data_IF_464816738669
#
_entry.id   IF_464816738669
#
_cell.length_a   1.000
_cell.length_b   1.000
_cell.length_c   1.000
_cell.angle_alpha   90.00
_cell.angle_beta   90.00
_cell.angle_gamma   90.00
#
_symmetry.space_group_name_H-M   'P 1'
#
loop_
_entity.id
_entity.type
_entity.pdbx_description
1 polymer ?
#
# COMPACT_ATOMS: atom_id res chain seq x y z
N UNK A 1 18.95 26.68 -28.45
CA UNK A 1 19.13 25.16 -27.88
C UNK A 1 18.86 24.31 -27.56
N UNK A 2 18.10 23.17 -28.21
CA UNK A 2 17.13 22.20 -27.34
C UNK A 2 17.96 21.40 -26.59
N UNK A 3 17.29 21.54 -25.33
CA UNK A 3 17.07 19.88 -24.84
C UNK A 3 16.09 20.16 -23.64
N UNK A 4 14.61 19.43 -23.85
CA UNK A 4 13.86 18.88 -23.23
C UNK A 4 14.02 17.55 -23.72
N UNK A 5 13.20 16.11 -23.33
CA UNK A 5 13.04 15.65 -21.93
C UNK A 5 13.83 14.84 -21.23
N UNK A 6 13.82 14.38 -19.93
CA UNK A 6 14.23 13.10 -19.75
C UNK A 6 13.40 12.46 -17.98
N UNK A 7 12.93 11.00 -18.77
CA UNK A 7 11.65 10.41 -18.12
C UNK A 7 12.30 9.79 -16.66
N UNK A 8 11.87 9.92 -15.76
CA UNK A 8 12.09 8.77 -14.73
C UNK A 8 13.21 7.09 -15.08
N UNK A 9 14.24 7.48 -14.73
CA UNK A 9 15.04 6.43 -14.33
C UNK A 9 15.85 6.13 -13.15
N UNK A 10 15.44 5.94 -11.92
CA UNK A 10 16.18 5.74 -10.53
C UNK A 10 17.50 4.39 -11.10
N UNK A 11 18.67 5.21 -10.71
CA UNK A 11 19.82 4.98 -10.62
C UNK A 11 20.66 4.47 -9.49
N UNK A 12 20.04 2.80 -9.46
CA UNK A 12 20.63 2.13 -8.47
C UNK A 12 21.83 2.18 -7.96
N UNK A 13 22.87 2.56 -6.94
CA UNK A 13 23.71 2.82 -6.70
C UNK A 13 24.16 1.49 -5.92
N UNK A 14 24.28 0.72 -7.07
CA UNK A 14 25.36 -0.41 -5.96
C UNK A 14 26.41 -0.03 -5.86
N UNK A 15 27.09 -0.01 -4.67
CA UNK A 15 28.37 -0.01 -4.01
C UNK A 15 29.08 -0.95 -3.95
N UNK A 16 29.90 -1.43 -4.83
CA UNK A 16 30.50 -2.72 -4.76
C UNK A 16 31.70 -3.04 -3.32
N UNK A 17 31.57 -3.96 -3.07
CA UNK A 17 32.52 -4.15 -1.54
C UNK A 17 33.49 -5.18 -2.10
N UNK A 18 34.68 -4.75 -1.57
CA UNK A 18 35.83 -5.30 -2.08
C UNK A 18 36.07 -5.67 -0.04
N UNK A 19 37.10 -7.17 -0.50
CA UNK A 19 37.64 -7.87 0.45
C UNK A 19 38.48 -7.76 1.78
N UNK A 20 38.15 -8.46 2.11
CA UNK A 20 39.04 -9.32 3.62
C UNK A 20 38.54 -10.24 3.92
N UNK A 21 39.28 -11.44 3.98
CA UNK A 21 39.49 -12.64 4.84
C UNK A 21 40.24 -12.49 6.12
N UNK A 22 40.05 -12.91 7.20
CA UNK A 22 40.22 -13.57 8.59
C UNK A 22 39.77 -15.08 8.86
N UNK A 23 40.43 -16.09 8.67
CA UNK A 23 40.32 -17.02 9.46
C UNK A 23 40.10 -17.25 10.73
N UNK A 24 39.26 -18.70 11.42
CA UNK A 24 39.39 -18.69 12.58
C UNK A 24 38.74 -20.07 12.64
N UNK A 25 38.50 -20.95 12.92
CA UNK A 25 38.88 -22.62 13.06
C UNK A 25 38.17 -22.66 14.90
N UNK A 26 37.52 -23.22 15.27
CA UNK A 26 37.26 -23.61 16.55
C UNK A 26 36.21 -24.89 16.65
N UNK A 27 36.49 -26.17 16.92
CA UNK A 27 35.84 -27.71 16.84
C UNK A 27 34.39 -27.71 17.92
N UNK A 28 33.78 -29.11 17.22
CA UNK A 28 33.40 -30.02 18.60
C UNK A 28 32.37 -29.61 19.57
N UNK A 29 31.40 -30.11 19.31
CA UNK A 29 30.90 -31.44 20.39
C UNK A 29 29.45 -31.41 20.14
N UNK A 30 29.26 -33.09 20.16
CA UNK A 30 27.73 -33.61 20.33
C UNK A 30 26.95 -33.58 21.30
N UNK A 31 25.56 -33.34 21.42
CA UNK A 31 24.60 -33.64 22.54
C UNK A 31 23.45 -33.81 21.80
N UNK A 32 22.90 -35.60 21.63
CA UNK A 32 21.47 -35.86 21.83
C UNK A 32 21.51 -36.26 23.10
N UNK A 33 20.40 -36.13 23.86
CA UNK A 33 19.98 -36.51 24.43
C UNK A 33 18.04 -36.54 24.54
N UNK A 34 17.64 -37.58 24.53
CA UNK A 34 16.49 -38.20 24.84
C UNK A 34 15.95 -38.09 26.05
N UNK A 35 14.94 -37.72 26.30
CA UNK A 35 14.36 -38.41 27.80
C UNK A 35 12.96 -38.84 27.58
N UNK A 36 12.50 -40.58 28.13
CA UNK A 36 11.37 -40.44 27.87
C UNK A 36 10.77 -40.25 29.61
N UNK A 37 9.58 -40.27 29.38
CA UNK A 37 8.60 -40.23 30.48
C UNK A 37 7.56 -41.32 30.22
N UNK A 38 7.40 -42.08 31.54
CA UNK A 38 6.73 -43.39 31.39
C UNK A 38 6.12 -43.29 32.86
N UNK A 39 4.62 -44.34 32.99
CA UNK A 39 3.56 -44.71 33.69
C UNK A 39 2.23 -43.35 33.62
N UNK A 40 0.81 -43.88 33.47
CA UNK A 40 0.54 -44.91 33.77
C UNK A 40 -0.85 -44.98 33.29
N UNK A 41 -1.63 -46.45 33.20
CA UNK A 41 -1.90 -47.77 33.27
C UNK A 41 -3.03 -48.19 32.64
N UNK A 42 -3.02 -49.29 32.45
CA UNK A 42 -4.36 -50.43 32.66
C UNK A 42 -4.49 -50.79 31.22
N UNK A 43 -4.47 -51.95 30.95
CA UNK A 43 -4.62 -53.62 31.27
C UNK A 43 -5.32 -54.33 30.90
N UNK A 44 -5.11 -55.12 29.60
CA UNK A 44 -6.70 -56.36 29.81
C UNK A 44 -6.56 -56.38 28.64
N UNK A 45 -5.88 -57.34 27.98
CA UNK A 45 -5.63 -58.42 26.75
C UNK A 45 -6.25 -59.24 26.94
N UNK A 46 -7.34 -60.20 26.16
CA UNK A 46 -7.17 -61.78 25.94
C UNK A 46 -8.33 -62.37 25.62
N UNK A 47 -8.19 -62.44 24.06
CA UNK A 47 -9.37 -63.58 23.52
C UNK A 47 -9.38 -64.60 23.49
N UNK A 48 -10.23 -65.84 23.16
CA UNK A 48 -10.94 -67.04 23.90
C UNK A 48 -11.93 -67.60 22.52
N UNK A 49 -11.59 -68.69 21.77
CA UNK A 49 -12.39 -69.22 20.91
C UNK A 49 -12.80 -70.38 21.46
N UNK A 50 -14.09 -71.02 20.95
CA UNK A 50 -14.76 -72.71 21.02
C UNK A 50 -15.82 -72.48 22.47
N UNK A 51 -16.60 -73.44 22.67
CA UNK A 51 -17.28 -73.98 21.35
C UNK A 51 -18.63 -74.85 22.40
N UNK A 52 -19.83 -75.28 21.61
CA UNK A 52 -20.53 -76.12 21.62
C UNK A 52 -21.70 -75.89 22.77
N UNK A 53 -22.94 -75.78 21.73
CA UNK A 53 -24.10 -76.36 22.37
C UNK A 53 -25.26 -76.56 23.96
N UNK A 54 -26.48 -76.19 23.93
CA UNK A 54 -27.34 -77.28 23.84
C UNK A 54 -28.40 -76.13 24.04
N UNK A 55 -29.44 -76.66 23.13
CA UNK A 55 -31.03 -76.53 23.00
C UNK A 55 -32.07 -76.23 23.94
N UNK A 56 -32.96 -75.17 23.52
CA UNK A 56 -33.81 -74.40 24.26
C UNK A 56 -34.83 -73.64 23.87
N UNK A 57 -35.93 -74.14 23.11
CA UNK A 57 -36.94 -73.09 21.97
C UNK A 57 -38.15 -72.30 22.95
N UNK A 58 -37.77 -71.40 22.16
CA UNK A 58 -38.95 -70.30 22.73
C UNK A 58 -39.54 -69.16 21.85
N UNK A 59 -40.60 -69.39 20.77
CA UNK A 59 -41.42 -68.99 19.84
C UNK A 59 -41.71 -67.11 20.46
N UNK A 60 -41.50 -66.39 19.85
CA UNK A 60 -41.86 -65.27 20.36
C UNK A 60 -41.22 -63.88 19.75
N UNK A 61 -42.06 -63.47 18.51
CA UNK A 61 -42.14 -62.12 18.00
C UNK A 61 -41.17 -61.14 17.32
N UNK A 62 -41.36 -61.22 15.55
CA UNK A 62 -40.85 -60.55 15.11
C UNK A 62 -41.06 -58.58 15.91
N UNK A 63 -39.62 -58.30 16.60
CA UNK A 63 -39.92 -56.93 17.20
C UNK A 63 -39.55 -56.21 16.02
N UNK A 64 -40.18 -55.40 15.30
CA UNK A 64 -39.69 -54.64 13.68
C UNK A 64 -39.02 -53.37 14.39
N UNK A 65 -37.31 -53.95 14.56
CA UNK A 65 -36.52 -52.87 15.27
C UNK A 65 -36.58 -51.91 13.55
N UNK A 66 -37.46 -50.95 13.56
CA UNK A 66 -37.32 -49.56 12.64
C UNK A 66 -36.24 -48.94 12.85
N UNK A 67 -34.79 -48.96 12.99
CA UNK A 67 -33.80 -48.28 13.49
C UNK A 67 -34.47 -46.96 12.56
N UNK A 68 -34.83 -45.86 12.87
CA UNK A 68 -35.28 -44.49 12.26
C UNK A 68 -33.76 -43.95 11.60
N UNK A 69 -33.13 -44.35 10.67
CA UNK A 69 -32.29 -43.79 9.99
C UNK A 69 -33.09 -42.24 9.90
N UNK A 70 -32.78 -41.15 10.79
CA UNK A 70 -32.98 -40.08 9.86
C UNK A 70 -32.96 -40.00 8.43
N UNK A 71 -33.53 -39.64 7.83
CA UNK A 71 -33.90 -39.61 6.32
C UNK A 71 -32.27 -38.32 5.81
N UNK A 72 -31.47 -39.04 4.91
CA UNK A 72 -30.69 -38.47 4.74
C UNK A 72 -31.13 -37.14 3.81
N UNK A 73 -31.02 -35.86 3.76
CA UNK A 73 -30.93 -34.29 3.04
C UNK A 73 -31.09 -34.84 1.84
N UNK A 74 -32.12 -34.68 0.79
CA UNK A 74 -32.08 -34.39 -0.30
C UNK A 74 -30.85 -33.44 -1.39
N UNK A 75 -30.19 -32.64 0.20
CA UNK A 75 -29.53 -31.25 -0.86
C UNK A 75 -28.66 -31.26 -0.68
N UNK A 76 -27.64 -31.06 -2.20
CA UNK A 76 -26.45 -31.56 -2.56
C UNK A 76 -25.57 -30.27 -2.94
N UNK A 77 -24.73 -29.68 -1.42
CA UNK A 77 -23.53 -28.86 -1.84
C UNK A 77 -22.39 -29.48 -2.63
N UNK A 78 -21.98 -28.47 -3.43
CA UNK A 78 -21.24 -28.45 -4.50
C UNK A 78 -20.17 -27.31 -4.37
N UNK A 79 -18.62 -27.80 -4.19
CA UNK A 79 -17.80 -26.65 -3.50
C UNK A 79 -16.59 -26.82 -5.24
N UNK A 80 -16.76 -25.72 -5.61
CA UNK A 80 -15.73 -25.34 -6.37
C UNK A 80 -14.46 -24.12 -6.25
N UNK A 81 -12.92 -24.63 -6.13
CA UNK A 81 -12.44 -25.73 -6.86
C UNK A 81 -12.46 -27.27 -6.07
N UNK A 82 -11.90 -28.54 -6.87
CA UNK A 82 -12.08 -29.58 -6.24
C UNK A 82 -11.41 -30.19 -4.73
N UNK A 83 -11.84 -30.96 -4.02
CA UNK A 83 -10.95 -31.09 -3.11
C UNK A 83 -9.62 -31.10 -3.19
N UNK A 84 -8.54 -30.76 -2.18
CA UNK A 84 -7.02 -30.90 -2.68
C UNK A 84 -6.93 -30.26 -4.13
N UNK A 85 -7.60 -29.49 -5.08
CA UNK A 85 -7.19 -28.91 -6.06
C UNK A 85 -6.04 -27.51 -5.36
N UNK A 86 -4.80 -27.88 -6.31
CA UNK A 86 -3.71 -27.18 -5.92
C UNK A 86 -3.53 -26.05 -7.19
N UNK A 87 -2.86 -25.30 -7.36
CA UNK A 87 -2.74 -23.87 -8.30
C UNK A 87 -4.00 -23.46 -8.31
N UNK A 88 -4.32 -23.04 -7.80
CA UNK A 88 -6.18 -22.54 -7.97
C UNK A 88 -5.87 -21.15 -8.09
N UNK A 89 -6.58 -20.42 -9.21
CA UNK A 89 -6.59 -18.54 -9.50
C UNK A 89 -7.47 -18.36 -8.40
N UNK A 90 -6.69 -16.95 -7.94
CA UNK A 90 -7.05 -16.41 -6.67
C UNK A 90 -8.22 -15.37 -7.10
N UNK A 91 -8.50 -15.98 -8.26
CA UNK A 91 -10.37 -14.64 -8.54
C UNK A 91 -10.74 -15.99 -9.64
N UNK A 92 -11.97 -15.46 -9.22
CA UNK A 92 -13.20 -16.46 -10.13
C UNK A 92 -13.45 -17.79 -9.75
N UNK A 93 -12.54 -18.09 -9.39
CA UNK A 93 -12.23 -19.96 -9.09
C UNK A 93 -13.41 -20.87 -7.45
N UNK A 94 -13.24 -19.76 -7.08
CA UNK A 94 -13.74 -20.12 -5.70
C UNK A 94 -15.14 -19.81 -6.00
N UNK A 95 -16.38 -21.21 -5.78
CA UNK A 95 -17.95 -20.91 -5.86
C UNK A 95 -18.42 -22.48 -5.37
N UNK A 96 -19.20 -21.81 -4.18
CA UNK A 96 -20.22 -23.23 -3.30
C UNK A 96 -21.57 -22.61 -4.25
N UNK A 97 -22.16 -24.11 -4.40
CA UNK A 97 -23.46 -24.21 -4.80
C UNK A 97 -24.68 -25.43 -4.39
N UNK A 98 -25.74 -24.92 -3.95
CA UNK A 98 -26.30 -25.95 -3.12
C UNK A 98 -27.30 -26.62 -4.61
N UNK A 99 -27.74 -27.60 -5.05
CA UNK A 99 -29.25 -28.24 -5.62
C UNK A 99 -29.94 -28.88 -4.90
N UNK A 100 -31.17 -29.39 -4.85
CA UNK A 100 -32.47 -29.21 -4.11
C UNK A 100 -32.47 -29.26 -2.82
N UNK A 101 -31.55 -27.86 -2.29
CA UNK A 101 -31.82 -27.32 -1.29
C UNK A 101 -31.10 -25.83 -0.94
N UNK A 102 -30.95 -24.98 -0.41
CA UNK A 102 -30.57 -23.84 0.39
C UNK A 102 -29.02 -23.92 0.69
N UNK A 103 -28.20 -23.35 0.54
CA UNK A 103 -26.65 -22.85 1.36
C UNK A 103 -27.55 -21.87 2.42
N UNK A 104 -27.20 -22.16 3.68
CA UNK A 104 -27.22 -21.81 4.92
C UNK A 104 -26.58 -21.25 5.68
N UNK A 105 -25.07 -22.24 5.23
CA UNK A 105 -23.98 -21.69 6.07
C UNK A 105 -22.78 -21.72 5.24
N UNK A 106 -22.05 -20.93 4.72
CA UNK A 106 -20.58 -21.03 4.04
C UNK A 106 -19.70 -20.45 4.78
N UNK A 107 -18.72 -21.01 5.02
CA UNK A 107 -17.23 -20.46 5.98
C UNK A 107 -15.89 -20.78 5.17
N UNK A 108 -14.90 -19.67 4.73
CA UNK A 108 -13.68 -20.12 3.96
C UNK A 108 -12.73 -19.30 5.06
N UNK A 109 -11.61 -20.26 5.30
CA UNK A 109 -10.65 -19.95 6.15
C UNK A 109 -9.44 -20.12 5.41
N UNK A 110 -8.11 -19.08 6.13
CA UNK A 110 -7.29 -19.29 5.28
C UNK A 110 -5.92 -20.52 6.85
N UNK A 111 -4.97 -20.95 6.20
CA UNK A 111 -4.42 -21.94 7.61
C UNK A 111 -4.28 -21.09 9.29
N UNK A 112 -4.67 -19.85 8.77
CA UNK A 112 -4.24 -19.12 9.78
C UNK A 112 -5.30 -18.93 11.20
N UNK A 113 -6.77 -19.21 10.40
CA UNK A 113 -8.05 -19.10 10.87
C UNK A 113 -8.60 -17.65 10.28
N UNK A 114 -8.27 -16.84 9.29
CA UNK A 114 -8.94 -15.28 8.90
C UNK A 114 -9.86 -15.84 8.12
N UNK A 115 -10.92 -15.60 8.37
CA UNK A 115 -12.28 -15.76 7.47
C UNK A 115 -11.91 -15.17 5.91
N UNK A 116 -12.80 -15.20 5.31
CA UNK A 116 -12.97 -14.57 3.60
C UNK A 116 -14.31 -14.27 3.56
N UNK A 117 -14.43 -13.30 3.19
CA UNK A 117 -15.59 -12.86 3.45
C UNK A 117 -16.43 -13.08 2.08
N UNK A 118 -17.81 -13.13 2.40
CA UNK A 118 -18.37 -13.50 0.59
C UNK A 118 -19.91 -13.73 0.64
N UNK A 119 -21.05 -13.84 -0.21
CA UNK A 119 -22.41 -13.54 -0.21
C UNK A 119 -22.69 -14.83 -0.54
N UNK A 120 -23.70 -15.09 0.19
CA UNK A 120 -25.39 -16.18 -0.28
C UNK A 120 -25.90 -15.70 -1.51
N UNK A 121 -26.38 -16.18 -2.13
CA UNK A 121 -27.15 -15.61 -3.38
C UNK A 121 -28.22 -15.71 -2.89
N UNK A 122 -29.75 -14.52 -2.84
CA UNK A 122 -30.87 -13.89 -2.02
C UNK A 122 -31.67 -15.30 -2.28
N UNK A 123 -31.57 -16.19 -3.50
CA UNK A 123 -32.25 -17.36 -3.69
C UNK A 123 -31.57 -18.59 -2.88
N UNK A 124 -30.62 -18.68 -2.42
CA UNK A 124 -30.00 -19.63 -1.80
C UNK A 124 -29.11 -20.18 -2.29
N UNK A 125 -28.75 -20.54 -3.68
CA UNK A 125 -28.31 -21.56 -4.72
C UNK A 125 -26.73 -21.39 -4.83
N UNK A 126 -26.15 -20.18 -4.39
CA UNK A 126 -24.80 -20.21 -5.13
C UNK A 126 -23.61 -19.14 -3.49
N UNK A 127 -22.86 -19.27 -3.52
CA UNK A 127 -21.86 -18.40 -2.90
C UNK A 127 -19.93 -18.55 -3.39
N UNK A 128 -20.09 -16.83 -3.24
CA UNK A 128 -18.55 -16.25 -3.39
C UNK A 128 -18.03 -15.46 -3.07
N UNK A 129 -16.87 -15.62 -2.88
CA UNK A 129 -16.15 -14.48 -2.17
C UNK A 129 -16.21 -12.73 -2.49
N UNK A 130 -16.17 -12.16 -1.78
CA UNK A 130 -16.54 -10.98 -1.87
C UNK A 130 -14.94 -9.94 -2.57
N UNK A 131 -13.98 -10.54 -2.36
CA UNK A 131 -12.86 -10.37 -2.67
C UNK A 131 -11.70 -11.25 -3.04
N UNK A 132 -10.62 -10.63 -4.41
CA UNK A 132 -10.09 -12.22 -4.19
C UNK A 132 -9.13 -12.69 -3.29
N UNK A 133 -8.87 -13.74 -3.64
CA UNK A 133 -7.99 -14.72 -2.56
C UNK A 133 -6.57 -14.33 -2.74
N UNK A 134 -5.85 -15.21 -1.15
CA UNK A 134 -4.54 -14.34 -1.10
C UNK A 134 -3.69 -15.58 -2.20
N UNK A 135 -2.17 -15.18 -2.74
CA UNK A 135 -1.74 -16.31 -3.01
C UNK A 135 -0.98 -17.19 -2.14
N UNK A 136 -0.47 -18.37 -3.33
CA UNK A 136 0.15 -19.36 -2.23
C UNK A 136 -0.12 -19.73 -0.54
N UNK A 137 -1.83 -19.57 -1.03
CA UNK A 137 -2.50 -19.99 0.49
C UNK A 137 -3.25 -21.57 0.36
N UNK A 138 -3.20 -21.82 1.05
CA UNK A 138 -4.40 -23.29 1.66
C UNK A 138 -5.85 -22.47 2.26
N UNK A 139 -6.75 -22.55 1.35
CA UNK A 139 -8.18 -22.34 2.16
C UNK A 139 -8.66 -24.03 2.70
N UNK A 140 -9.47 -23.80 3.76
CA UNK A 140 -10.39 -24.75 3.63
C UNK A 140 -12.15 -24.02 3.86
N UNK A 141 -12.52 -24.82 3.05
CA UNK A 141 -14.26 -24.21 2.55
C UNK A 141 -14.75 -25.11 3.43
N UNK A 142 -16.17 -25.04 4.29
CA UNK A 142 -17.28 -25.63 4.90
C UNK A 142 -18.23 -25.34 4.50
N UNK A 143 -19.43 -26.00 4.00
CA UNK A 143 -20.11 -25.22 3.49
C UNK A 143 -21.72 -26.23 4.14
N UNK A 144 -23.47 -25.35 4.28
CA UNK A 144 -23.86 -26.50 4.97
C UNK A 144 -25.32 -25.79 3.86
N UNK A 145 -25.88 -26.76 3.40
CA UNK A 145 -26.85 -26.47 2.85
C UNK A 145 -28.80 -27.48 3.54
N UNK A 146 -29.20 -26.54 3.49
CA UNK A 146 -30.74 -27.20 3.62
C UNK A 146 -31.99 -28.00 2.92
N UNK A 147 -32.41 -28.80 3.19
CA UNK A 147 -33.48 -29.10 1.61
C UNK A 147 -35.10 -28.78 2.16
N UNK A 148 -35.66 -28.90 1.28
CA UNK A 148 -37.32 -28.32 1.52
C UNK A 148 -37.77 -28.97 3.07
N UNK A 149 -37.34 -30.19 3.54
CA UNK A 149 -37.96 -30.89 4.60
C UNK A 149 -36.63 -30.07 6.07
N UNK A 150 -36.34 -29.51 5.62
CA UNK A 150 -34.84 -28.40 6.68
C UNK A 150 -34.19 -29.96 7.24
N UNK A 151 -33.77 -30.46 6.48
CA UNK A 151 -32.91 -31.53 6.29
C UNK A 151 -31.46 -31.39 6.35
N UNK A 152 -30.40 -31.49 6.94
CA UNK A 152 -29.21 -30.38 6.50
C UNK A 152 -28.10 -31.49 5.51
N UNK A 153 -27.12 -31.00 4.70
CA UNK A 153 -26.29 -31.96 3.91
C UNK A 153 -25.20 -30.65 4.02
N UNK A 154 -24.03 -31.21 4.64
CA UNK A 154 -22.73 -30.57 4.85
C UNK A 154 -21.50 -30.69 4.02
N UNK A 155 -20.69 -30.06 3.01
CA UNK A 155 -20.25 -30.25 3.01
C UNK A 155 -18.25 -29.80 3.14
N UNK A 156 -16.94 -29.99 2.71
CA UNK A 156 -15.45 -29.88 3.54
C UNK A 156 -15.34 -29.78 2.20
N UNK A 157 -14.36 -29.17 1.71
CA UNK A 157 -13.69 -28.97 0.95
C UNK A 157 -12.20 -27.98 1.24
N UNK A 158 -11.16 -28.59 1.00
CA UNK A 158 -9.78 -27.85 0.74
C UNK A 158 -9.43 -27.64 -0.60
N UNK A 159 -8.32 -26.31 -0.54
CA UNK A 159 -7.77 -25.98 -2.00
C UNK A 159 -6.30 -24.96 -1.69
N UNK A 160 -5.22 -25.10 -2.57
CA UNK A 160 -4.40 -23.97 -2.50
C UNK A 160 -4.51 -22.94 -4.06
N UNK A 161 -3.93 -21.84 -3.30
CA UNK A 161 -3.66 -20.89 -4.68
C UNK A 161 -2.50 -21.16 -5.09
N UNK A 162 -2.65 -20.25 -6.83
CA UNK A 162 -1.31 -20.44 -7.26
C UNK A 162 -0.48 -19.68 -6.42
N UNK A 163 0.70 -20.23 -6.61
CA UNK A 163 2.27 -19.66 -6.00
C UNK A 163 2.71 -19.08 -7.11
N UNK A 164 2.50 -17.73 -7.22
CA UNK A 164 3.41 -16.86 -8.44
C UNK A 164 5.15 -16.88 -8.34
N UNK A 165 5.33 -16.90 -9.86
CA UNK A 165 6.76 -17.02 -10.35
C UNK A 165 7.13 -15.50 -10.05
N UNK A 166 6.31 -14.75 -10.56
CA UNK A 166 6.92 -13.14 -10.21
C UNK A 166 5.32 -12.26 -9.84
N UNK A 167 6.22 -11.81 -8.71
CA UNK A 167 5.46 -10.72 -7.64
C UNK A 167 5.91 -9.23 -8.06
N UNK A 168 4.88 -8.22 -7.37
CA UNK A 168 5.28 -6.81 -7.60
C UNK A 168 4.77 -6.17 -6.30
N UNK A 169 4.87 -5.34 -6.15
CA UNK A 169 4.60 -4.50 -4.82
C UNK A 169 4.78 -2.64 -4.80
N UNK A 170 3.74 -2.12 -4.34
CA UNK A 170 4.08 -1.02 -4.18
C UNK A 170 5.02 -0.20 -3.04
N UNK A 171 5.43 0.87 -3.64
CA UNK A 171 6.28 1.54 -2.33
C UNK A 171 5.31 3.08 -2.12
N UNK A 172 4.59 3.26 -0.94
CA UNK A 172 4.01 4.21 -0.75
C UNK A 172 4.73 4.73 0.05
N UNK A 173 3.70 6.47 -0.20
CA UNK A 173 4.05 7.59 0.98
C UNK A 173 2.35 8.10 1.20
N UNK A 174 2.15 8.96 1.65
CA UNK A 174 3.13 8.96 2.97
C UNK A 174 2.73 6.90 3.71
N UNK A 175 4.21 6.91 5.00
CA UNK A 175 4.39 6.48 5.92
C UNK A 175 3.50 6.13 6.57
N UNK A 176 3.37 4.76 7.63
CA UNK A 176 2.55 4.51 8.57
C UNK A 176 2.64 5.36 9.97
N UNK A 177 1.73 5.85 10.83
CA UNK A 177 1.58 6.34 12.06
C UNK A 177 1.88 8.16 11.39
N UNK A 178 2.16 8.42 10.13
CA UNK A 178 2.61 10.07 9.64
C UNK A 178 1.79 11.00 10.01
N UNK A 179 2.31 12.14 10.08
CA UNK A 179 1.35 13.40 10.15
C UNK A 179 1.59 14.02 9.10
N UNK A 180 1.25 14.75 8.28
CA UNK A 180 1.04 14.93 6.57
C UNK A 180 0.61 16.65 6.67
N UNK A 181 1.08 17.64 5.64
CA UNK A 181 0.57 18.84 5.53
C UNK A 181 -0.89 18.19 4.40
N UNK A 182 -1.80 19.50 4.33
CA UNK A 182 -2.92 19.31 3.54
C UNK A 182 -3.02 18.82 2.13
N UNK A 183 -1.67 19.37 1.73
CA UNK A 183 -1.32 18.55 0.23
C UNK A 183 -0.95 17.47 -0.04
N UNK A 184 -1.10 16.71 0.76
CA UNK A 184 0.20 15.06 0.66
C UNK A 184 -1.47 14.30 -0.16
N UNK A 185 -0.97 13.87 -1.17
CA UNK A 185 -1.83 12.72 -1.59
C UNK A 185 -1.25 11.55 -1.25
N UNK A 186 -1.78 10.30 -1.34
CA UNK A 186 -1.47 8.73 -1.35
C UNK A 186 -1.15 8.53 -2.15
N UNK A 187 0.35 8.08 -2.38
CA UNK A 187 0.85 7.33 -3.93
C UNK A 187 1.56 6.47 -3.38
N UNK A 188 1.12 5.05 -4.68
CA UNK A 188 1.68 4.34 -4.92
C UNK A 188 2.69 4.53 -5.99
N UNK A 189 3.79 3.74 -5.76
CA UNK A 189 5.03 3.28 -6.98
C UNK A 189 5.30 2.04 -6.89
N UNK A 190 4.79 1.21 -8.42
CA UNK A 190 4.54 -0.31 -8.60
C UNK A 190 6.10 -0.56 -8.81
N UNK A 191 6.94 -1.83 -8.36
CA UNK A 191 8.21 -2.42 -8.72
C UNK A 191 8.11 -2.86 -10.00
N UNK A 192 7.04 -2.81 -10.67
CA UNK A 192 6.44 -3.56 -11.98
C UNK A 192 5.30 -2.90 -12.39
N UNK A 193 5.31 -1.81 -13.79
CA UNK A 193 4.27 -1.51 -14.27
C UNK A 193 2.81 -2.35 -14.62
N UNK A 194 1.44 -1.78 -14.43
CA UNK A 194 0.80 -2.69 -13.91
C UNK A 194 -0.27 -3.07 -15.50
N UNK A 195 -0.95 -3.73 -16.00
CA UNK A 195 -1.97 -3.50 -16.46
C UNK A 195 -3.19 -3.77 -17.12
N UNK A 196 -3.70 -4.24 -15.90
CA UNK A 196 -4.73 -4.45 -15.26
C UNK A 196 -5.23 -3.43 -13.75
N UNK A 197 -5.34 -2.04 -14.68
CA UNK A 197 -5.38 -1.30 -13.45
C UNK A 197 -6.86 -1.65 -12.31
N UNK A 198 -7.60 -2.04 -12.65
CA UNK A 198 -8.97 -1.96 -12.17
C UNK A 198 -9.15 -3.01 -11.28
N UNK A 199 -8.22 -3.94 -11.30
CA UNK A 199 -8.30 -4.96 -10.14
C UNK A 199 -7.21 -4.56 -9.08
N UNK A 200 -6.60 -4.29 -9.21
CA UNK A 200 -5.26 -3.24 -8.29
C UNK A 200 -6.26 -1.85 -7.19
N UNK A 201 -6.59 -1.02 -8.14
CA UNK A 201 -7.60 -0.47 -7.45
C UNK A 201 -9.16 -0.95 -6.90
N UNK A 202 -9.55 -2.18 -7.05
CA UNK A 202 -10.51 -2.42 -6.07
C UNK A 202 -10.05 -3.02 -5.01
N UNK A 203 -8.96 -3.41 -5.01
CA UNK A 203 -7.68 -3.88 -4.08
C UNK A 203 -7.38 -3.00 -2.98
N UNK A 204 -8.33 -1.94 -3.06
CA UNK A 204 -7.31 -0.43 -2.63
C UNK A 204 -8.23 -0.08 -1.66
N UNK A 205 -8.21 0.08 -0.67
CA UNK A 205 -9.89 0.91 0.49
C UNK A 205 -9.17 1.94 0.87
N UNK A 206 -9.77 3.22 0.59
CA UNK A 206 -9.48 4.45 1.24
C UNK A 206 -10.42 4.94 2.17
N UNK A 207 -10.12 5.04 3.45
CA UNK A 207 -11.84 5.16 4.64
C UNK A 207 -10.79 6.85 5.18
N UNK A 208 -11.82 7.73 5.29
CA UNK A 208 -11.43 9.24 5.29
C UNK A 208 -12.48 9.71 7.13
N UNK A 209 -11.96 10.36 8.16
CA UNK A 209 -12.95 10.92 8.54
C UNK A 209 -12.17 11.76 9.15
N UNK A 210 -13.18 12.84 8.76
CA UNK A 210 -14.36 12.90 8.49
C UNK A 210 -14.11 12.36 6.92
N UNK A 211 -15.52 12.11 6.68
CA UNK A 211 -15.45 11.21 5.69
C UNK A 211 -15.73 12.41 4.29
N UNK A 212 -14.84 11.63 2.56
CA UNK A 212 -14.42 12.72 2.27
C UNK A 212 -14.10 11.67 0.40
N UNK A 213 -14.94 12.01 -0.80
CA UNK A 213 -14.89 11.37 -1.75
C UNK A 213 -13.28 11.37 -2.01
N UNK A 214 -12.67 10.20 -2.38
CA UNK A 214 -11.30 10.42 -2.89
C UNK A 214 -11.04 9.56 -4.32
N UNK A 215 -10.46 9.97 -4.72
CA UNK A 215 -10.43 9.51 -6.57
C UNK A 215 -8.95 8.64 -6.42
N UNK A 216 -8.63 7.96 -7.28
CA UNK A 216 -7.28 7.18 -8.02
C UNK A 216 -6.97 7.61 -9.04
N UNK A 217 -5.75 8.66 -9.07
CA UNK A 217 -5.45 8.79 -10.94
C UNK A 217 -4.00 8.05 -11.18
N UNK A 218 -3.96 7.25 -12.16
CA UNK A 218 -2.41 6.71 -12.99
C UNK A 218 -1.88 7.90 -13.21
N UNK A 219 -0.77 7.74 -12.93
CA UNK A 219 0.58 8.32 -13.83
C UNK A 219 1.74 7.33 -14.78
N UNK A 220 1.04 7.36 -15.65
CA UNK A 220 1.57 5.65 -16.22
C UNK A 220 0.91 4.98 -16.29
N UNK A 221 1.53 3.87 -15.74
CA UNK A 221 1.45 2.32 -14.99
C UNK A 221 2.09 1.72 -14.18
N UNK A 222 2.65 2.85 -13.61
CA UNK A 222 4.05 2.50 -12.40
C UNK A 222 3.39 3.25 -11.49
N UNK A 223 2.65 4.14 -11.18
CA UNK A 223 1.95 5.10 -9.99
C UNK A 223 0.52 5.62 -10.28
N UNK A 224 0.19 5.48 -8.83
CA UNK A 224 -1.37 5.73 -8.48
C UNK A 224 -1.60 6.62 -7.50
N UNK A 225 -2.04 7.51 -7.80
CA UNK A 225 -2.15 8.65 -6.63
C UNK A 225 -3.60 9.12 -6.50
N UNK A 226 -3.95 9.08 -5.05
CA UNK A 226 -5.00 9.33 -4.35
C UNK A 226 -5.14 10.30 -3.77
N UNK A 227 -6.05 11.48 -4.01
CA UNK A 227 -7.01 12.46 -3.73
C UNK A 227 -8.08 12.72 -3.48
N UNK A 228 -8.81 13.55 -2.87
CA UNK A 228 -9.87 14.51 -2.60
C UNK A 228 -9.84 15.71 -3.94
N UNK A 229 -11.41 16.25 -4.10
CA UNK A 229 -10.65 17.07 -5.02
C UNK A 229 -10.17 18.72 -4.59
N UNK A 230 -10.26 18.95 -3.08
CA UNK A 230 -9.67 19.76 -2.75
C UNK A 230 -8.76 19.46 -1.74
N UNK A 231 -7.90 20.63 -0.84
CA UNK A 231 -6.93 20.19 -0.40
C UNK A 231 -7.76 19.39 0.80
N UNK A 232 -7.11 18.67 1.84
CA UNK A 232 -7.48 17.66 2.79
C UNK A 232 -7.57 18.97 3.79
N UNK A 233 -9.09 18.73 4.51
CA UNK A 233 -9.39 19.10 5.66
C UNK A 233 -8.40 18.83 6.90
N UNK A 234 -7.97 19.85 7.32
CA UNK A 234 -6.65 19.66 8.69
C UNK A 234 -7.55 18.98 10.21
N UNK A 235 -6.97 17.73 10.43
CA UNK A 235 -7.55 16.99 11.38
C UNK A 235 -8.06 15.48 10.73
N UNK A 236 -7.75 15.42 9.00
CA UNK A 236 -8.60 14.31 8.92
C UNK A 236 -7.47 13.09 9.04
N UNK A 237 -8.17 12.02 9.42
CA UNK A 237 -7.76 10.50 9.52
C UNK A 237 -7.94 9.71 8.42
N UNK A 238 -6.89 9.43 7.46
CA UNK A 238 -6.77 8.39 6.69
C UNK A 238 -6.37 7.15 6.71
N UNK A 239 -7.17 6.25 6.60
CA UNK A 239 -6.96 4.99 6.59
C UNK A 239 -7.05 4.09 5.02
N UNK A 240 -5.68 3.33 4.89
CA UNK A 240 -5.76 3.12 2.95
C UNK A 240 -5.25 1.39 3.97
N UNK A 241 -6.41 0.43 2.84
CA UNK A 241 -6.16 -1.15 2.95
C UNK A 241 -5.56 -1.34 1.38
N UNK A 242 -4.08 -1.51 2.18
CA UNK A 242 -3.91 -2.19 0.21
C UNK A 242 -4.17 -3.95 0.80
N UNK A 243 -4.99 -4.61 -0.33
CA UNK A 243 -5.36 -5.91 -0.45
C UNK A 243 -4.24 -6.36 -1.84
N UNK A 244 -3.17 -6.47 -1.86
CA UNK A 244 -2.67 -6.51 -3.31
C UNK A 244 -2.38 -7.54 -3.01
N UNK A 245 -2.46 -8.69 -1.93
CA UNK A 245 -1.84 -10.12 -2.43
C UNK A 245 -2.71 -11.15 -2.97
N UNK A 246 -2.43 -11.56 -4.16
CA UNK A 246 -3.02 -12.33 -5.05
C UNK A 246 -3.89 -11.45 -6.21
N UNK A 247 -3.78 -10.24 -6.05
CA UNK A 247 -4.11 -9.36 -7.31
C UNK A 247 -3.19 -9.83 -8.49
N UNK A 248 -3.75 -10.47 -9.52
CA UNK A 248 -3.06 -10.12 -10.77
C UNK A 248 -2.93 -8.95 -11.18
N UNK A 249 -1.88 -7.71 -11.14
CA UNK A 249 -1.71 -6.64 -11.78
C UNK A 249 -1.27 -6.08 -13.19
N UNK A 250 -0.98 -7.74 -13.64
CA UNK A 250 -0.50 -7.52 -14.81
C UNK A 250 -0.32 -9.45 -15.61
N UNK A 251 -0.29 -9.96 -16.49
CA UNK A 251 -0.52 -11.28 -16.72
C UNK A 251 1.18 -11.98 -16.08
N UNK A 252 0.37 -13.29 -15.42
CA UNK A 252 1.27 -13.88 -14.72
C UNK A 252 2.26 -13.14 -13.77
N UNK A 253 2.12 -11.90 -13.32
CA UNK A 253 2.50 -11.21 -11.74
C UNK A 253 1.76 -10.68 -10.44
N UNK A 254 1.87 -11.08 -9.78
CA UNK A 254 0.59 -11.08 -8.40
C UNK A 254 1.45 -10.09 -7.89
N UNK A 255 0.56 -9.49 -7.02
CA UNK A 255 1.05 -8.58 -5.79
C UNK A 255 0.99 -9.48 -4.46
N UNK A 256 1.87 -8.97 -3.72
CA UNK A 256 2.20 -10.22 -2.37
C UNK A 256 2.24 -9.43 -0.95
N UNK A 257 1.75 -8.06 -1.01
CA UNK A 257 1.58 -6.97 -0.30
C UNK A 257 0.30 -6.84 0.27
N UNK A 258 -0.35 -7.18 1.46
CA UNK A 258 -1.49 -6.67 2.13
C UNK A 258 -1.36 -6.12 3.67
N UNK A 259 -1.46 -5.31 3.54
CA UNK A 259 -0.70 -4.08 4.37
C UNK A 259 -2.07 -3.30 4.91
N UNK A 260 -2.51 -2.11 6.22
CA UNK A 260 -3.20 -1.48 6.39
C UNK A 260 -2.08 -0.17 6.49
N UNK A 261 -2.12 0.98 6.17
CA UNK A 261 -1.73 2.16 6.58
C UNK A 261 -2.51 3.47 6.97
N UNK A 262 -2.24 3.98 7.78
CA UNK A 262 -2.96 5.31 8.77
C UNK A 262 -2.11 6.27 8.90
N UNK A 263 -2.79 7.43 8.33
CA UNK A 263 -1.80 8.85 8.50
C UNK A 263 -3.20 10.09 8.84
N UNK A 264 -2.32 10.96 9.41
CA UNK A 264 -3.42 12.05 10.42
C UNK A 264 -3.07 13.52 9.37
N UNK A 265 -3.79 13.92 8.62
CA UNK A 265 -3.67 15.45 8.48
C UNK A 265 -3.43 16.24 9.52
N UNK A 266 -2.23 17.25 9.01
CA UNK A 266 -2.08 18.49 9.96
C UNK A 266 -2.65 19.47 9.89
N UNK A 267 -2.05 20.68 9.84
CA UNK A 267 -2.46 22.24 10.16
C UNK A 267 -2.40 22.46 9.00
N UNK A 268 -3.37 23.50 8.14
CA UNK A 268 -3.49 23.70 6.62
C UNK A 268 -2.02 24.51 6.62
N UNK A 269 -1.20 24.50 5.51
CA UNK A 269 -0.21 25.52 5.15
C UNK A 269 -0.04 26.06 4.04
N UNK A 270 -0.08 26.68 2.91
CA UNK A 270 0.09 27.17 2.00
C UNK A 270 1.48 28.44 1.70
N UNK A 271 2.02 28.37 1.19
CA UNK A 271 3.32 29.56 1.33
C UNK A 271 3.49 30.25 -0.02
N UNK A 272 3.10 31.07 -0.57
CA UNK A 272 2.54 31.48 -1.75
C UNK A 272 3.75 32.45 -1.91
N UNK A 273 4.77 31.81 -3.27
CA UNK A 273 6.01 32.76 -3.73
C UNK A 273 5.53 33.48 -5.29
N UNK A 274 5.74 35.11 -4.83
CA UNK A 274 5.28 35.51 -6.23
C UNK A 274 6.64 36.36 -6.56
N UNK A 275 7.00 35.19 -7.58
CA UNK A 275 7.92 35.42 -8.69
C UNK A 275 8.45 37.45 -9.20
N UNK A 276 7.60 37.93 -9.15
CA UNK A 276 7.40 39.42 -9.74
C UNK A 276 8.44 40.20 -8.21
N UNK A 277 7.83 40.02 -7.22
CA UNK A 277 7.71 40.54 -5.93
C UNK A 277 8.79 39.86 -4.73
N UNK A 278 9.51 38.95 -5.76
CA UNK A 278 10.37 38.03 -4.78
C UNK A 278 10.12 37.79 -3.50
N UNK A 279 9.06 37.53 -3.17
CA UNK A 279 8.16 37.28 -1.82
C UNK A 279 7.59 35.76 -1.70
N UNK A 280 7.88 35.17 -0.71
CA UNK A 280 7.11 34.14 -0.07
C UNK A 280 5.97 34.50 1.07
N UNK A 281 5.34 34.60 0.71
CA UNK A 281 3.93 34.81 2.28
C UNK A 281 3.65 33.28 2.17
N UNK A 282 3.95 32.93 3.91
CA UNK A 282 3.41 31.82 4.06
C UNK A 282 2.29 31.86 4.97
N UNK A 283 1.17 31.31 4.66
CA UNK A 283 -0.15 31.62 5.41
C UNK A 283 -0.72 29.85 5.77
N UNK A 284 -1.10 29.95 6.99
CA UNK A 284 -1.59 28.89 8.11
C UNK A 284 -2.50 28.99 8.22
N UNK A 285 -3.51 28.04 8.47
CA UNK A 285 -5.27 27.97 8.35
C UNK A 285 -5.74 29.38 8.13
N UNK A 286 -5.13 30.06 6.85
CA UNK A 286 -5.84 30.87 6.26
C UNK A 286 -5.01 32.49 6.42
N UNK A 287 -4.61 32.77 7.76
CA UNK A 287 -3.36 33.80 8.51
C UNK A 287 -2.26 33.65 7.63
N UNK A 288 -1.87 34.99 7.34
CA UNK A 288 -0.07 35.19 7.24
C UNK A 288 0.44 35.23 8.63
N UNK A 289 1.35 34.18 8.77
CA UNK A 289 2.39 33.82 9.41
C UNK A 289 3.91 34.75 9.65
N UNK A 290 4.35 35.23 8.25
CA UNK A 290 5.15 35.79 7.68
C UNK A 290 5.68 35.54 6.34
N UNK A 291 6.38 36.78 5.67
CA UNK A 291 6.78 37.11 4.36
C UNK A 291 8.20 37.34 4.37
N UNK A 292 8.69 36.32 3.56
CA UNK A 292 10.19 36.08 3.44
C UNK A 292 10.62 36.68 2.07
N UNK A 293 11.67 37.14 1.95
CA UNK A 293 12.12 37.26 0.56
C UNK A 293 13.24 36.19 0.17
N UNK A 294 12.60 36.16 -1.00
CA UNK A 294 13.04 35.18 -1.48
C UNK A 294 13.83 35.53 -2.77
N UNK A 295 15.10 34.56 -3.53
CA UNK A 295 15.45 34.87 -4.95
C UNK A 295 14.90 33.13 -5.30
N UNK A 296 14.49 33.10 -6.96
CA UNK A 296 14.18 32.44 -7.76
C UNK A 296 14.74 32.01 -9.11
N UNK A 297 14.38 30.90 -10.10
CA UNK A 297 15.14 31.08 -11.32
C UNK A 297 15.13 32.47 -11.82
N UNK A 298 16.54 32.57 -12.56
CA UNK A 298 16.84 33.47 -13.25
C UNK A 298 16.23 33.23 -14.84
N UNK A 299 16.53 34.56 -15.48
CA UNK A 299 15.90 34.40 -17.19
C UNK A 299 16.69 33.16 -17.88
N UNK A 300 16.01 31.80 -18.26
CA UNK A 300 16.31 30.97 -19.07
C UNK A 300 16.54 30.13 -17.89
N UNK A 301 16.00 29.51 -17.16
CA UNK A 301 15.71 28.94 -15.87
C UNK A 301 14.89 28.74 -14.77
N UNK A 302 14.31 29.71 -15.13
CA UNK A 302 12.82 30.40 -14.57
C UNK A 302 12.55 29.05 -13.01
N UNK A 303 11.53 29.66 -12.47
CA UNK A 303 11.27 28.74 -11.65
C UNK A 303 9.46 28.14 -12.19
N UNK A 304 9.14 27.30 -12.28
CA UNK A 304 7.72 26.61 -12.67
C UNK A 304 6.77 27.71 -11.49
N UNK A 305 5.28 27.40 -12.53
CA UNK A 305 4.63 27.96 -12.22
C UNK A 305 3.88 26.86 -11.68
N UNK A 306 2.64 26.94 -10.05
CA UNK A 306 1.82 26.02 -9.84
C UNK A 306 1.71 25.48 -8.28
N UNK A 307 0.82 24.43 -7.98
CA UNK A 307 1.12 24.13 -6.50
C UNK A 307 1.96 23.20 -6.50
N UNK A 308 3.33 23.05 -5.90
CA UNK A 308 4.69 21.91 -5.49
C UNK A 308 4.07 21.25 -3.91
N UNK A 309 3.57 20.03 -3.71
CA UNK A 309 3.80 19.49 -2.46
C UNK A 309 5.15 19.44 -1.79
N UNK A 310 5.61 19.60 -0.91
CA UNK A 310 6.72 19.34 -0.07
C UNK A 310 6.92 17.64 0.13
N UNK A 311 7.67 17.01 -0.43
CA UNK A 311 7.77 15.59 -0.53
C UNK A 311 8.46 15.34 0.63
N UNK A 312 10.02 15.92 0.60
CA UNK A 312 11.41 15.42 1.55
C UNK A 312 11.74 16.56 1.93
N UNK A 313 12.44 16.35 3.29
CA UNK A 313 12.66 17.21 3.81
C UNK A 313 14.09 17.09 4.75
N UNK A 314 15.46 17.81 4.17
CA UNK A 314 16.73 17.56 4.42
C UNK A 314 17.64 19.03 5.05
N UNK A 315 17.68 18.27 6.37
CA UNK A 315 18.53 19.15 7.01
C UNK A 315 19.57 20.16 6.34
N UNK A 316 20.66 19.32 5.53
CA UNK A 316 21.83 19.22 4.75
C UNK A 316 21.18 18.47 3.50
N UNK A 317 21.97 18.67 2.17
CA UNK A 317 21.79 17.83 1.22
C UNK A 317 23.08 18.51 0.00
N UNK A 318 23.43 17.65 -0.81
CA UNK A 318 24.30 18.02 -1.74
C UNK A 318 23.04 18.27 -3.27
N UNK A 319 23.50 19.14 -3.80
CA UNK A 319 23.11 19.93 -5.25
C UNK A 319 23.99 20.20 -6.14
N UNK A 320 23.60 18.79 -6.48
CA UNK A 320 24.64 18.73 -8.02
C UNK A 320 23.77 18.85 -9.25
N UNK A 321 24.59 19.77 -10.09
CA UNK A 321 23.77 20.32 -11.23
C UNK A 321 23.32 18.77 -12.80
N UNK A 322 24.45 18.84 -12.74
CA UNK A 322 24.75 17.31 -13.09
C UNK A 322 23.43 16.10 -13.18
N UNK A 323 23.42 16.16 -11.98
CA UNK A 323 21.83 15.57 -11.67
C UNK A 323 20.45 15.63 -12.02
N UNK A 324 20.36 17.02 -12.67
CA UNK A 324 19.27 17.87 -13.10
C UNK A 324 19.61 18.21 -14.60
N UNK A 325 20.13 17.93 -15.17
CA UNK A 325 20.71 18.47 -16.78
C UNK A 325 20.85 20.18 -16.79
N UNK A 326 21.67 20.52 -15.84
CA UNK A 326 22.40 21.48 -16.14
C UNK A 326 23.68 21.21 -15.69
N UNK A 327 24.11 20.52 -16.07
CA UNK A 327 25.83 19.87 -15.79
C UNK A 327 26.81 20.17 -14.80
N UNK A 328 28.25 20.46 -14.77
CA UNK A 328 28.83 21.11 -13.71
C UNK A 328 28.46 22.63 -13.65
N UNK A 329 27.50 23.53 -13.72
CA UNK A 329 27.21 24.63 -13.64
C UNK A 329 26.93 25.43 -11.92
N UNK A 330 26.62 24.31 -11.00
CA UNK A 330 26.60 24.42 -9.75
C UNK A 330 27.16 22.59 -9.32
N UNK A 331 27.77 22.57 -7.97
CA UNK A 331 27.84 21.57 -7.18
C UNK A 331 28.31 22.19 -5.80
N UNK A 332 27.04 21.95 -5.10
CA UNK A 332 26.80 22.63 -3.45
C UNK A 332 26.58 21.55 -1.89
N UNK A 333 28.16 21.69 -2.00
CA UNK A 333 28.43 20.04 -0.81
C UNK A 333 26.65 19.69 0.44
N UNK A 334 26.79 21.28 0.94
CA UNK A 334 26.19 21.62 2.17
C UNK A 334 25.26 22.79 1.31
N UNK A 335 24.05 22.00 1.17
CA UNK A 335 22.55 22.60 1.15
C UNK A 335 21.95 22.86 2.11
N UNK A 336 21.51 23.87 2.93
CA UNK A 336 20.40 23.74 4.42
C UNK A 336 19.86 23.53 4.06
N UNK A 337 18.52 22.90 5.36
CA UNK A 337 17.27 23.60 5.38
C UNK A 337 16.93 22.79 3.53
N UNK A 338 16.90 21.67 3.09
CA UNK A 338 16.20 22.16 1.93
C UNK A 338 15.09 20.79 1.62
N UNK A 339 13.77 21.85 1.05
CA UNK A 339 12.55 20.76 1.12
C UNK A 339 12.78 20.55 -0.48
N UNK A 340 12.62 19.30 -1.09
CA UNK A 340 11.97 18.99 -2.14
C UNK A 340 10.07 19.07 -2.43
N UNK A 341 10.59 19.86 -3.84
CA UNK A 341 9.32 20.23 -4.26
C UNK A 341 8.62 19.69 -5.93
N UNK A 342 9.64 19.19 -6.64
CA UNK A 342 9.56 18.17 -7.68
C UNK A 342 10.61 16.95 -7.67
N UNK A 343 10.37 15.98 -8.57
CA UNK A 343 10.97 15.50 -8.99
C UNK A 343 11.96 15.53 -10.01
N UNK A 344 11.98 16.47 -10.95
CA UNK A 344 13.00 17.04 -11.65
C UNK A 344 13.93 17.70 -10.75
N UNK A 345 14.07 18.18 -9.81
CA UNK A 345 14.89 18.82 -8.80
C UNK A 345 14.48 20.29 -8.40
N UNK A 346 13.36 20.61 -8.47
CA UNK A 346 13.14 22.07 -7.48
C UNK A 346 13.34 21.88 -6.25
N UNK A 347 13.76 22.46 -5.29
CA UNK A 347 14.03 22.79 -4.13
C UNK A 347 13.38 24.18 -3.75
N UNK A 348 13.18 24.04 -2.36
CA UNK A 348 12.99 25.28 -1.41
C UNK A 348 14.06 25.25 -0.84
N UNK A 349 15.07 25.74 -0.31
CA UNK A 349 16.14 25.65 0.47
C UNK A 349 16.88 26.88 1.17
N UNK A 350 17.72 26.77 2.16
CA UNK A 350 18.90 27.52 2.89
C UNK A 350 19.46 28.25 1.85
N UNK A 351 19.94 29.23 1.40
CA UNK A 351 20.93 30.08 0.25
C UNK A 351 21.86 30.37 1.42
N UNK A 352 23.36 30.64 1.89
CA UNK A 352 24.03 31.36 2.09
C UNK A 352 24.85 32.29 1.22
N UNK A 353 25.28 31.36 -0.17
CA UNK A 353 26.02 32.21 -1.03
C UNK A 353 25.51 33.34 -1.81
N UNK A 354 24.06 33.59 -1.84
CA UNK A 354 23.05 34.42 -2.30
C UNK A 354 23.66 35.71 -2.16
N UNK A 355 24.07 35.95 -1.12
CA UNK A 355 24.23 37.92 -1.17
C UNK A 355 22.82 38.49 -1.07
N UNK A 356 22.84 39.83 -1.47
CA UNK A 356 21.82 40.62 -1.74
C UNK A 356 20.99 39.98 -2.09
N UNK A 357 20.43 38.78 -3.52
CA UNK A 357 19.53 38.45 -4.24
C UNK A 357 18.19 38.28 -3.86
N UNK A 358 18.36 38.04 -1.97
CA UNK A 358 16.80 38.21 -1.83
C UNK A 358 15.92 39.45 -1.86
N UNK A 359 14.67 39.14 -2.35
CA UNK A 359 13.60 40.12 -2.46
C UNK A 359 14.14 41.37 -3.87
N UNK A 360 15.20 41.11 -4.19
CA UNK A 360 16.02 42.10 -5.29
C UNK A 360 16.20 41.88 -7.08
N UNK A 361 16.71 40.36 -7.24
CA UNK A 361 16.64 39.51 -8.53
C UNK A 361 17.12 38.09 -8.56
N UNK A 362 16.12 37.56 -9.56
CA UNK A 362 16.50 36.08 -9.81
C UNK A 362 17.82 35.47 -10.19
N UNK A 363 18.41 34.52 -9.45
CA UNK A 363 19.87 33.99 -8.87
C UNK A 363 19.82 32.63 -9.73
N UNK A 364 18.84 31.95 -9.09
CA UNK A 364 18.90 30.39 -9.08
C UNK A 364 18.85 29.93 -10.20
N UNK A 365 19.22 28.59 -10.39
CA UNK A 365 18.59 27.34 -11.83
C UNK A 365 17.21 26.70 -11.76
N UNK A 366 16.36 27.98 -11.08
CA UNK A 366 14.87 27.05 -10.83
C UNK A 366 14.48 26.89 -9.63
N UNK A 367 15.45 27.23 -8.53
CA UNK A 367 15.46 27.03 -7.35
C UNK A 367 14.62 27.73 -6.65
N UNK A 368 13.69 27.79 -5.36
CA UNK A 368 13.74 28.74 -4.75
C UNK A 368 14.47 29.11 -3.28
N UNK A 369 15.25 29.95 -3.19
CA UNK A 369 16.41 30.60 -2.60
C UNK A 369 15.56 30.92 -0.93
N UNK A 370 16.16 30.90 0.10
CA UNK A 370 15.62 31.12 1.01
C UNK A 370 17.16 31.64 1.69
N UNK A 371 17.36 32.89 2.39
CA UNK A 371 18.53 33.37 3.10
C UNK A 371 18.89 32.47 4.52
N UNK A 372 19.89 32.11 4.56
CA UNK A 372 20.95 31.29 5.46
C UNK A 372 22.08 31.78 5.87
N UNK A 373 22.39 30.79 6.52
CA UNK A 373 23.67 31.02 7.09
C UNK A 373 24.51 29.65 6.71
N UNK A 374 25.99 29.62 6.13
CA UNK A 374 27.10 28.22 6.35
C UNK A 374 26.42 27.25 7.61
N UNK A 375 26.59 26.28 6.80
CA UNK A 375 26.31 25.22 8.12
C UNK A 375 24.76 25.07 8.41
N UNK A 376 23.63 26.13 8.31
CA UNK A 376 22.32 25.58 8.57
C UNK A 376 22.11 26.22 10.55
N UNK A 377 23.01 26.64 10.89
CA UNK A 377 23.06 26.52 12.67
C UNK A 377 22.21 27.92 13.23
N UNK A 378 21.92 28.75 12.29
CA UNK A 378 21.00 29.83 12.53
C UNK A 378 19.52 29.39 12.60
N UNK A 379 19.00 29.08 13.44
CA UNK A 379 17.27 28.52 13.99
C UNK A 379 16.28 29.95 13.35
N UNK A 380 16.94 31.40 13.29
CA UNK A 380 16.48 32.14 13.68
C UNK A 380 16.46 32.98 11.44
N UNK A 381 17.64 32.38 10.95
CA UNK A 381 17.61 32.72 9.88
C UNK A 381 16.45 31.95 9.09
N UNK A 382 15.71 33.09 8.13
CA UNK A 382 14.57 32.70 6.79
C UNK A 382 14.03 30.99 6.74
N UNK A 383 15.29 30.63 6.19
CA UNK A 383 15.27 29.21 5.78
C UNK A 383 15.62 28.02 7.16
N UNK A 384 15.54 28.51 8.08
CA UNK A 384 16.06 27.71 8.99
C UNK A 384 14.29 27.76 9.60
N UNK A 385 14.34 28.79 10.05
CA UNK A 385 12.19 29.23 10.51
C UNK A 385 11.20 28.42 9.55
N UNK A 386 11.47 28.39 8.37
CA UNK A 386 10.62 27.86 7.00
C UNK A 386 10.82 26.23 7.02
N UNK A 387 12.13 25.90 7.38
CA UNK A 387 12.23 24.71 7.48
C UNK A 387 11.57 23.67 8.76
N UNK A 388 11.78 24.45 10.01
CA UNK A 388 11.51 23.82 11.07
C UNK A 388 9.79 24.25 11.34
N UNK A 389 9.05 25.21 10.50
CA UNK A 389 7.36 25.40 10.40
C UNK A 389 7.01 24.87 9.26
N UNK A 390 7.45 23.79 8.57
CA UNK A 390 7.01 23.04 7.70
C UNK A 390 6.78 21.21 7.89
N UNK A 391 5.70 21.01 7.34
CA UNK A 391 5.49 19.59 7.49
C UNK A 391 5.70 18.59 5.93
N UNK A 392 5.87 17.65 5.69
CA UNK A 392 5.65 16.58 4.09
C UNK A 392 4.31 17.00 3.85
N UNK A 393 4.20 17.24 3.23
CA UNK A 393 2.57 17.62 2.35
C UNK A 393 2.27 18.80 2.35
N UNK A 394 3.03 19.75 3.13
CA UNK A 394 2.99 21.32 3.14
C UNK A 394 2.61 21.89 1.29
N UNK A 395 2.42 22.70 0.84
CA UNK A 395 1.71 23.13 0.17
C UNK A 395 3.19 24.47 -0.62
N UNK A 396 3.52 24.11 -1.41
CA UNK A 396 4.54 25.65 -2.24
C UNK A 396 3.89 26.51 -3.26
N UNK A 397 3.66 27.24 -3.35
CA UNK A 397 2.44 27.94 -4.80
C UNK A 397 3.13 29.16 -5.17
N UNK A 398 3.16 28.35 -6.76
CA UNK A 398 4.64 29.28 -7.46
C UNK A 398 3.75 30.14 -8.09
N UNK A 399 3.78 31.45 -8.69
CA UNK A 399 2.77 32.50 -9.28
C UNK A 399 3.78 33.49 -10.07
N UNK A 400 3.15 34.46 -11.07
CA UNK A 400 3.71 35.55 -11.83
C UNK A 400 5.24 34.69 -12.24
N UNK A 401 5.63 34.10 -12.08
CA UNK A 401 7.12 32.78 -13.24
C UNK A 401 6.87 32.78 -14.85
N UNK A 402 7.58 33.47 -15.23
CA UNK A 402 7.80 33.19 -16.77
C UNK A 402 8.07 31.81 -17.40
N UNK A 403 7.73 30.44 -16.98
CA UNK A 403 7.64 29.34 -16.93
C UNK A 403 6.71 29.13 -16.93
N UNK A 404 6.42 27.51 -17.40
CA UNK A 404 4.92 27.22 -17.51
C UNK A 404 4.24 26.47 -16.04
N UNK A 405 3.10 26.22 -16.13
CA UNK A 405 2.74 25.72 -14.70
C UNK A 405 3.31 24.05 -14.67
N UNK A 406 3.90 23.53 -13.19
CA UNK A 406 4.26 22.31 -13.08
C UNK A 406 3.47 21.09 -13.41
N UNK A 407 4.07 20.56 -14.03
CA UNK A 407 3.22 18.93 -14.82
C UNK A 407 2.83 18.31 -13.59
N UNK A 408 1.98 17.79 -13.22
CA UNK A 408 1.17 16.86 -12.43
C UNK A 408 1.73 15.92 -11.52
N UNK A 409 2.37 15.24 -12.55
CA UNK A 409 3.14 14.25 -12.54
C UNK A 409 4.35 14.11 -11.94
N UNK A 410 5.02 15.35 -11.53
CA UNK A 410 6.44 15.95 -11.39
C UNK A 410 6.34 16.10 -9.97
N UNK A 411 6.78 15.44 -8.97
CA UNK A 411 6.35 14.74 -7.95
C UNK A 411 4.97 14.85 -7.15
N UNK A 412 4.58 15.07 -6.20
CA UNK A 412 2.99 15.01 -5.92
C UNK A 412 2.04 16.17 -6.01
N UNK A 413 2.48 16.56 -7.45
CA UNK A 413 1.97 17.69 -7.90
C UNK A 413 0.76 17.99 -8.92
N UNK A 414 -0.55 16.84 -8.38
CA UNK A 414 -1.48 16.22 -8.88
C UNK A 414 -2.89 17.38 -8.50
N UNK A 415 -2.38 18.40 -7.89
CA UNK A 415 -3.24 19.74 -7.36
C UNK A 415 -3.33 20.81 -8.58
N UNK A 416 -2.43 20.43 -9.85
CA UNK A 416 -2.56 20.96 -11.16
C UNK A 416 -3.07 20.59 -12.04
N UNK A 417 -3.71 19.77 -11.84
CA UNK A 417 -4.76 18.96 -12.99
C UNK A 417 -5.94 19.17 -12.36
N UNK A 418 -7.01 19.55 -13.34
CA UNK A 418 -8.79 20.09 -12.94
C UNK A 418 -8.86 18.68 -12.04
N UNK A 419 -9.58 18.78 -11.20
CA UNK A 419 -10.85 17.17 -10.88
C UNK A 419 -11.31 16.99 -11.57
N UNK A 420 -12.22 17.43 -13.10
CA UNK A 420 -12.37 16.56 -14.24
C UNK A 420 -11.43 15.32 -14.91
N UNK A 421 -9.76 15.85 -14.97
CA UNK A 421 -8.79 15.25 -15.53
C UNK A 421 -8.41 14.29 -14.32
N UNK A 422 -8.83 14.47 -13.50
CA UNK A 422 -8.26 13.57 -12.37
C UNK A 422 -9.08 12.35 -12.60
N UNK A 423 -10.43 12.61 -12.05
CA UNK A 423 -11.30 11.26 -12.21
C UNK A 423 -11.23 10.46 -13.80
N UNK A 424 -10.92 10.90 -14.95
CA UNK A 424 -10.93 10.79 -16.11
C UNK A 424 -9.75 9.62 -16.26
#
# INVERSE_FOLDING_TARGET
MNVRPISGASVDARGGRGGGRRRGLLALLLGVLLLAVTACGGGGSGPGSGSDSANGGGKGKNGDSSSARSAQSDAVVTIAPKNGAESVDTSGDLLVTAAKGKLTEVVVKDTKGRKIEGEISGDGATWRPSTHLAASTKYQVHAVAEDSEGREAAEDSTFTTLTPQNTFIGYFTPEDGSKVGVGMTFSLNFTRGITNPEDVEKAIEIKTEPAVEVEGHWFGNDRLDFRPENYWEPGTKVTVNLNLDGVEGRDGVYGEQSKTVSFTIGRSQVSVVDVKKLTMTVKRDGEVVRTIPVTTGKAGMETWNGKMVITERLPVTRMNGETVGYGGEYDIKDVPHAMRLTTSGTFIHGNYWGGDAFGNYNASHGCIGLRDVRGGWDKQAPAAWFFDNSLIGDVVEVKNSNDAVVAPENGLNGWNMSWEKWKA
#
